data_IF_367972188598
#
_entry.id   IF_367972188598
#
_cell.length_a   1.000
_cell.length_b   1.000
_cell.length_c   1.000
_cell.angle_alpha   90.00
_cell.angle_beta   90.00
_cell.angle_gamma   90.00
#
_symmetry.space_group_name_H-M   'P 1'
#
loop_
_entity.id
_entity.type
_entity.pdbx_description
1 polymer ?
#
# COMPACT_ATOMS: atom_id res chain seq x y z
N UNK A 1 -9.12 -15.06 9.86
CA UNK A 1 -8.34 -13.87 10.77
C UNK A 1 -7.88 -12.83 10.18
N UNK A 2 -8.50 -11.11 11.12
CA UNK A 2 -8.49 -10.26 10.32
C UNK A 2 -7.15 -8.99 10.76
N UNK A 3 -6.73 -8.23 10.45
CA UNK A 3 -5.79 -7.39 10.51
C UNK A 3 -5.89 -6.05 10.30
N UNK A 4 -6.45 -5.06 11.36
CA UNK A 4 -6.24 -3.78 10.68
C UNK A 4 -5.49 -2.70 11.33
N UNK A 5 -5.13 -2.61 10.25
CA UNK A 5 -3.69 -1.26 10.38
C UNK A 5 -3.89 -0.22 9.67
N UNK A 6 -4.24 1.31 10.40
CA UNK A 6 -4.35 2.41 10.19
C UNK A 6 -2.97 3.04 9.51
N UNK A 7 -3.21 3.09 8.00
CA UNK A 7 -1.97 3.19 7.28
C UNK A 7 -2.10 5.08 6.86
N UNK A 8 -0.93 5.99 6.96
CA UNK A 8 -1.02 7.15 6.40
C UNK A 8 0.12 7.31 5.49
N UNK A 9 -0.01 8.25 4.49
CA UNK A 9 1.00 8.06 3.75
C UNK A 9 0.69 9.90 3.45
N UNK A 10 1.69 10.80 3.31
CA UNK A 10 1.61 12.33 3.14
C UNK A 10 2.67 12.42 1.46
N UNK A 11 2.51 11.45 0.90
CA UNK A 11 3.27 11.32 -0.27
C UNK A 11 2.24 12.20 -1.59
N UNK A 12 3.09 13.66 -2.06
CA UNK A 12 1.84 14.15 -2.91
C UNK A 12 2.85 13.86 -4.32
N UNK A 13 4.46 13.78 -4.64
CA UNK A 13 5.03 13.71 -5.67
C UNK A 13 4.46 12.48 -6.98
N UNK A 14 4.70 13.28 -8.00
CA UNK A 14 4.94 12.00 -9.15
C UNK A 14 5.92 10.68 -8.76
N UNK A 15 5.43 9.70 -8.84
CA UNK A 15 6.32 8.34 -8.69
C UNK A 15 6.95 7.87 -7.52
N UNK A 16 6.39 8.51 -6.06
CA UNK A 16 6.95 8.69 -5.00
C UNK A 16 6.34 7.58 -4.55
N UNK A 17 7.60 7.15 -3.30
CA UNK A 17 6.95 6.14 -2.77
C UNK A 17 7.91 6.45 -1.06
N UNK A 18 6.87 5.40 -0.67
CA UNK A 18 6.71 5.46 1.37
C UNK A 18 6.94 3.97 1.72
N UNK A 19 7.74 3.45 2.52
CA UNK A 19 6.83 2.51 3.59
C UNK A 19 6.69 3.04 4.76
N UNK A 20 5.23 2.75 4.87
CA UNK A 20 4.02 2.84 6.08
C UNK A 20 4.14 2.04 7.45
N UNK A 21 4.77 0.61 6.70
CA UNK A 21 4.92 -0.03 8.38
C UNK A 21 5.27 -1.38 8.02
N UNK A 22 5.12 -2.54 8.83
CA UNK A 22 5.63 -3.70 8.58
C UNK A 22 4.83 -4.66 9.75
N UNK A 23 4.62 -6.06 8.77
CA UNK A 23 3.86 -6.78 9.44
C UNK A 23 4.50 -7.54 9.87
N UNK A 24 3.92 -7.92 10.99
CA UNK A 24 4.34 -9.17 12.17
C UNK A 24 4.71 -10.45 11.51
N UNK A 25 5.45 -11.45 12.11
CA UNK A 25 6.24 -12.67 10.95
C UNK A 25 4.87 -13.68 10.72
N UNK A 26 4.06 -13.61 11.58
CA UNK A 26 2.70 -14.09 11.12
C UNK A 26 1.59 -13.70 10.23
N UNK A 27 2.06 -12.57 9.47
CA UNK A 27 1.29 -11.98 8.77
C UNK A 27 1.62 -11.63 7.38
N UNK A 28 3.00 -12.27 7.16
CA UNK A 28 3.92 -11.67 6.18
C UNK A 28 3.59 -12.66 4.97
N UNK A 29 3.42 -12.52 3.72
CA UNK A 29 2.96 -12.86 2.57
C UNK A 29 3.98 -14.08 2.12
N UNK A 30 4.13 -15.26 1.56
CA UNK A 30 4.85 -15.98 1.04
C UNK A 30 5.63 -15.48 -0.02
N UNK A 31 4.57 -14.24 -1.07
CA UNK A 31 4.95 -13.91 -1.91
C UNK A 31 4.69 -12.18 -2.29
N UNK A 32 5.58 -10.91 -2.45
CA UNK A 32 5.19 -9.81 -2.90
C UNK A 32 3.39 -9.79 -3.25
N UNK A 33 2.32 -8.75 -2.25
CA UNK A 33 1.07 -8.79 -2.69
C UNK A 33 0.87 -7.35 -3.05
N UNK A 34 0.28 -6.88 -4.27
CA UNK A 34 0.15 -5.62 -5.05
C UNK A 34 -1.18 -5.79 -5.29
N UNK A 35 -1.85 -4.04 -4.64
CA UNK A 35 -3.33 -3.71 -4.67
C UNK A 35 -3.46 -2.18 -5.25
N UNK A 36 -3.65 -1.86 -6.38
CA UNK A 36 -3.69 -0.71 -6.55
C UNK A 36 -5.23 -0.22 -6.42
N UNK A 37 -5.86 1.50 -6.01
CA UNK A 37 -6.75 2.27 -6.07
C UNK A 37 -6.56 2.94 -7.15
N UNK A 38 -7.79 3.88 -7.28
CA UNK A 38 -7.85 4.72 -8.03
C UNK A 38 -7.91 6.24 -6.78
N UNK A 39 -7.17 7.00 -6.56
CA UNK A 39 -7.26 8.39 -5.45
C UNK A 39 -8.15 9.43 -6.40
N UNK A 40 -7.95 10.12 -7.26
CA UNK A 40 -8.19 11.19 -7.61
C UNK A 40 -8.75 11.35 -9.32
N UNK A 41 -9.31 10.21 -9.33
CA UNK A 41 -9.80 9.82 -10.85
C UNK A 41 -9.03 10.20 -11.44
N UNK A 42 -7.94 10.70 -11.41
CA UNK A 42 -6.50 10.47 -12.60
C UNK A 42 -5.27 9.72 -12.35
N UNK A 43 -5.20 9.66 -11.12
CA UNK A 43 -3.75 8.69 -10.54
C UNK A 43 -4.40 7.55 -9.84
N UNK A 44 -3.82 6.48 -10.09
CA UNK A 44 -3.07 5.50 -9.15
C UNK A 44 -2.53 5.52 -8.03
N UNK A 45 -3.13 5.07 -6.84
CA UNK A 45 -2.15 4.71 -5.56
C UNK A 45 -1.60 2.96 -5.80
N UNK A 46 -0.68 2.72 -5.64
CA UNK A 46 -0.27 1.17 -5.17
C UNK A 46 0.04 1.09 -4.13
N UNK A 47 -0.31 -0.26 -3.23
CA UNK A 47 0.00 -0.63 -1.78
C UNK A 47 0.80 -1.70 -2.52
N UNK A 48 1.78 -2.39 -1.68
CA UNK A 48 3.02 -3.20 -1.57
C UNK A 48 2.79 -3.79 -0.09
N UNK A 49 2.86 -4.99 -0.15
CA UNK A 49 3.36 -6.29 0.82
C UNK A 49 3.99 -6.94 0.51
N UNK A 50 5.10 -6.67 1.23
CA UNK A 50 6.48 -7.04 0.54
C UNK A 50 6.69 -8.77 1.08
N UNK A 51 7.11 -9.46 0.72
CA UNK A 51 7.47 -10.91 1.41
C UNK A 51 8.09 -10.64 2.87
N UNK A 52 9.15 -9.76 2.93
CA UNK A 52 9.48 -9.15 4.16
C UNK A 52 8.75 -8.39 5.30
N UNK A 53 7.20 -8.48 5.07
CA UNK A 53 6.43 -7.89 5.48
C UNK A 53 6.13 -6.46 5.29
N UNK A 54 7.61 -5.70 4.84
CA UNK A 54 7.07 -3.87 4.72
C UNK A 54 6.03 -3.94 3.95
N UNK A 55 5.13 -3.00 4.21
CA UNK A 55 3.91 -2.08 3.96
C UNK A 55 4.75 -0.80 2.81
N UNK A 56 3.80 -0.57 1.84
CA UNK A 56 4.62 0.79 1.32
C UNK A 56 3.64 0.87 0.15
N UNK A 57 3.40 2.47 -0.66
CA UNK A 57 2.76 2.80 -0.68
C UNK A 57 3.57 3.35 -1.93
N UNK A 58 2.78 3.23 -3.21
CA UNK A 58 3.81 3.80 -4.36
C UNK A 58 2.73 4.73 -5.45
N UNK A 59 2.71 5.94 -5.44
CA UNK A 59 2.04 7.12 -6.47
C UNK A 59 2.33 6.45 -7.86
N UNK A 60 1.48 5.61 -9.28
CA UNK A 60 1.40 5.66 -10.17
C UNK A 60 0.96 6.95 -10.83
N UNK A 61 2.26 7.39 -11.60
CA UNK A 61 2.07 8.24 -12.66
C UNK A 61 2.13 9.46 -12.00
N UNK A 62 1.40 10.87 -12.00
CA UNK A 62 1.65 12.08 -11.53
C UNK A 62 1.18 12.32 -10.03
N UNK A 63 1.72 13.61 -9.74
CA UNK A 63 1.38 14.36 -8.72
C UNK A 63 -0.10 13.77 -8.09
N UNK A 64 -0.26 13.90 -6.75
CA UNK A 64 -1.71 13.21 -6.43
C UNK A 64 -2.02 14.29 -5.40
N UNK A 65 -3.67 14.22 -4.74
CA UNK A 65 -3.55 15.48 -4.04
C UNK A 65 -4.18 14.47 -2.66
N UNK A 66 -4.26 15.03 -1.48
CA UNK A 66 -4.55 14.79 -0.24
C UNK A 66 -5.70 13.71 -0.14
N UNK A 67 -6.44 13.27 -0.94
CA UNK A 67 -7.67 12.64 -0.74
C UNK A 67 -7.64 10.83 -0.16
N UNK A 68 -8.07 10.67 0.68
CA UNK A 68 -7.68 9.45 1.42
C UNK A 68 -8.85 8.61 0.55
N UNK A 69 -8.60 7.12 0.89
CA UNK A 69 -8.92 5.75 0.28
C UNK A 69 -9.49 4.77 1.37
N UNK A 70 -9.96 3.63 0.62
CA UNK A 70 -9.73 2.17 1.78
C UNK A 70 -9.55 1.15 0.57
N UNK A 71 -8.83 0.10 0.75
CA UNK A 71 -8.75 -0.53 0.42
C UNK A 71 -8.29 -1.82 1.06
N UNK A 72 -8.98 -3.37 0.30
CA UNK A 72 -8.73 -4.63 0.90
C UNK A 72 -7.74 -5.36 -0.10
N UNK A 73 -6.55 -5.83 0.64
CA UNK A 73 -5.36 -6.78 -0.17
C UNK A 73 -5.74 -7.91 0.59
N UNK A 74 -5.51 -9.58 -0.41
CA UNK A 74 -6.05 -10.39 0.55
C UNK A 74 -4.81 -11.57 -0.38
N UNK A 75 -4.04 -11.84 0.43
CA UNK A 75 -2.80 -12.76 -0.32
C UNK A 75 -2.91 -14.34 1.18
N UNK A 76 -1.76 -15.08 0.28
CA UNK A 76 -1.43 -16.43 0.71
C UNK A 76 -0.37 -15.99 1.90
N UNK A 77 -0.38 -16.27 3.45
CA UNK A 77 0.55 -16.03 4.36
C UNK A 77 1.42 -17.28 4.42
N UNK A 78 2.95 -16.68 4.62
CA UNK A 78 3.94 -17.36 4.55
C UNK A 78 4.21 -18.04 5.65
#
# INVERSE_FOLDING_TARGET
MQLNVSIGSKLTSSWAKETIGTLPVGWRPAAPARSSYGRDGKNQMQVVVYADGKVAVENQGGSQTEQGGSLTVCYFAA
#
